data_IF_710268390888
#
_entry.id   IF_710268390888
#
_cell.length_a   1.000
_cell.length_b   1.000
_cell.length_c   1.000
_cell.angle_alpha   90.00
_cell.angle_beta   90.00
_cell.angle_gamma   90.00
#
_symmetry.space_group_name_H-M   'P 1'
#
loop_
_entity.id
_entity.type
_entity.pdbx_description
1 polymer ?
#
# COMPACT_ATOMS: atom_id res chain seq x y z
N UNK A 1 9.41 22.91 -11.09
CA UNK A 1 9.62 21.55 -10.07
C UNK A 1 11.23 21.85 -10.06
N UNK A 2 11.84 21.08 -9.52
CA UNK A 2 12.77 20.62 -9.42
C UNK A 2 13.34 19.48 -9.58
N UNK A 3 14.76 19.10 -10.68
CA UNK A 3 14.74 18.02 -11.48
C UNK A 3 14.89 16.85 -10.51
N UNK A 4 15.10 16.47 -9.47
CA UNK A 4 14.69 15.49 -8.30
C UNK A 4 13.29 15.11 -7.57
N UNK A 5 12.57 16.25 -8.06
CA UNK A 5 11.17 16.39 -7.94
C UNK A 5 10.29 15.62 -8.69
N UNK A 6 10.64 15.62 -10.18
CA UNK A 6 10.33 15.05 -11.13
C UNK A 6 10.43 13.38 -10.98
N UNK A 7 11.83 13.27 -11.15
CA UNK A 7 12.39 11.88 -11.23
C UNK A 7 11.95 10.81 -9.94
N UNK A 8 11.41 11.54 -8.96
CA UNK A 8 11.01 10.88 -7.42
C UNK A 8 9.37 10.56 -7.79
N UNK A 9 8.56 11.58 -7.98
CA UNK A 9 7.38 11.37 -8.42
C UNK A 9 7.32 10.56 -9.75
N UNK A 10 8.02 10.22 -10.35
CA UNK A 10 7.73 9.64 -11.49
C UNK A 10 8.02 7.99 -10.95
N UNK A 11 9.04 7.53 -10.39
CA UNK A 11 9.49 6.85 -9.76
C UNK A 11 8.67 6.01 -8.77
N UNK A 12 8.38 6.65 -7.69
CA UNK A 12 7.30 6.16 -7.29
C UNK A 12 5.68 5.98 -7.87
N UNK A 13 5.19 6.86 -8.70
CA UNK A 13 4.25 6.45 -10.14
C UNK A 13 4.40 5.30 -10.78
N UNK A 14 5.61 4.83 -11.01
CA UNK A 14 5.73 3.61 -12.13
C UNK A 14 5.55 2.72 -11.68
N UNK A 15 6.32 2.91 -10.26
CA UNK A 15 6.52 2.04 -9.08
C UNK A 15 4.83 1.14 -8.80
N UNK A 16 3.95 2.27 -7.95
CA UNK A 16 2.63 2.04 -7.67
C UNK A 16 2.38 1.53 -8.86
N UNK A 17 2.12 1.61 -10.36
CA UNK A 17 1.64 0.93 -11.25
C UNK A 17 1.81 -0.59 -11.53
N UNK A 18 2.73 -1.12 -11.25
CA UNK A 18 3.43 -2.05 -11.12
C UNK A 18 2.97 -2.91 -9.96
N UNK A 19 3.19 -2.74 -8.73
CA UNK A 19 2.16 -3.15 -7.63
C UNK A 19 0.89 -3.36 -7.83
N UNK A 20 0.13 -2.78 -8.50
CA UNK A 20 -1.23 -2.50 -8.15
C UNK A 20 -1.59 -3.79 -9.53
N UNK A 21 -0.61 -3.89 -10.52
CA UNK A 21 -1.05 -4.88 -11.62
C UNK A 21 -1.20 -6.29 -11.13
N UNK A 22 0.40 -6.29 -10.26
CA UNK A 22 0.86 -7.65 -9.72
C UNK A 22 -0.02 -7.90 -8.07
N UNK A 23 -0.33 -6.88 -7.48
CA UNK A 23 -1.54 -7.23 -6.14
C UNK A 23 -2.65 -7.55 -6.79
N UNK A 24 -3.34 -7.28 -7.97
CA UNK A 24 -4.80 -7.95 -8.51
C UNK A 24 -4.76 -8.90 -9.55
N UNK A 25 -3.12 -9.31 -9.52
CA UNK A 25 -3.22 -10.56 -10.15
C UNK A 25 -2.99 -11.49 -9.58
N UNK A 26 -2.18 -11.46 -8.44
CA UNK A 26 -1.91 -12.61 -7.05
C UNK A 26 -3.44 -12.77 -6.70
N UNK A 27 -4.35 -11.69 -6.36
CA UNK A 27 -5.68 -11.75 -5.52
C UNK A 27 -6.54 -13.11 -6.47
N UNK A 28 -6.35 -12.28 -7.81
CA UNK A 28 -7.18 -13.44 -9.26
C UNK A 28 -6.62 -14.73 -9.46
N UNK A 29 -5.50 -14.90 -9.65
CA UNK A 29 -4.41 -16.10 -9.92
C UNK A 29 -5.03 -17.26 -8.99
N UNK A 30 -4.53 -16.79 -7.49
CA UNK A 30 -4.71 -17.67 -6.63
C UNK A 30 -5.91 -18.02 -5.90
N UNK A 31 -7.12 -17.11 -6.41
CA UNK A 31 -8.48 -17.59 -6.50
C UNK A 31 -9.08 -18.69 -7.42
N UNK A 32 -8.53 -18.50 -8.71
CA UNK A 32 -8.59 -19.26 -9.58
C UNK A 32 -8.23 -20.64 -9.44
N UNK A 33 -6.90 -20.43 -9.72
CA UNK A 33 -6.02 -21.84 -10.07
C UNK A 33 -6.60 -23.33 -8.68
N UNK A 34 -7.12 -22.34 -7.42
CA UNK A 34 -7.14 -23.48 -6.43
C UNK A 34 -8.26 -23.78 -6.30
N UNK A 35 -9.22 -23.37 -7.20
CA UNK A 35 -10.97 -23.32 -7.13
C UNK A 35 -11.03 -22.85 -5.88
N UNK A 36 -10.42 -22.24 -4.32
CA UNK A 36 -10.36 -21.70 -3.22
C UNK A 36 -10.05 -20.23 -3.40
N UNK A 37 -10.96 -19.44 -3.32
CA UNK A 37 -10.69 -18.30 -2.41
C UNK A 37 -10.07 -17.90 -1.24
N UNK A 38 -10.52 -18.92 -0.33
CA UNK A 38 -10.16 -18.83 1.00
C UNK A 38 -8.09 -18.75 0.89
N UNK A 39 -7.52 -19.32 0.39
CA UNK A 39 -6.21 -19.17 -0.40
C UNK A 39 -5.50 -17.94 -1.14
N UNK A 40 -6.71 -17.03 -1.46
CA UNK A 40 -5.68 -15.88 -1.71
C UNK A 40 -6.44 -15.02 -0.50
N UNK A 41 -7.06 -15.15 0.31
CA UNK A 41 -7.32 -14.50 1.42
C UNK A 41 -6.28 -15.06 2.59
N UNK A 42 -5.73 -16.11 2.33
CA UNK A 42 -4.53 -16.39 3.57
C UNK A 42 -3.56 -15.62 3.12
N UNK A 43 -2.87 -15.41 1.86
CA UNK A 43 -1.59 -14.85 1.46
C UNK A 43 -2.12 -13.58 1.84
N UNK A 44 -2.80 -12.62 1.00
CA UNK A 44 -3.45 -11.76 1.63
C UNK A 44 -3.41 -10.92 2.58
N UNK A 45 -4.01 -11.84 3.62
CA UNK A 45 -4.24 -11.17 4.87
C UNK A 45 -2.59 -11.64 5.45
N UNK A 46 -2.09 -12.35 5.50
CA UNK A 46 -0.39 -12.84 5.59
C UNK A 46 0.31 -11.45 5.80
N UNK A 47 0.11 -11.35 4.16
CA UNK A 47 0.86 -9.89 3.23
C UNK A 47 0.88 -8.52 4.39
N UNK A 48 -0.56 -8.50 4.69
CA UNK A 48 -1.09 -7.22 5.59
C UNK A 48 -0.61 -7.26 6.62
N UNK A 49 -0.56 -8.32 7.22
CA UNK A 49 0.03 -8.59 8.85
C UNK A 49 1.71 -8.35 8.79
N UNK A 50 1.64 -9.18 7.86
CA UNK A 50 3.28 -9.20 8.03
C UNK A 50 3.93 -7.70 7.54
N UNK A 51 3.50 -7.38 6.90
CA UNK A 51 3.59 -5.51 6.66
C UNK A 51 3.94 -4.50 7.42
N UNK A 52 2.58 -5.01 7.83
CA UNK A 52 2.57 -4.26 9.62
C UNK A 52 3.55 -4.49 10.21
N UNK A 53 4.29 -5.50 11.01
CA UNK A 53 4.97 -6.04 11.74
C UNK A 53 6.40 -5.23 11.00
N UNK A 54 6.50 -5.45 9.90
CA UNK A 54 7.93 -5.23 8.83
C UNK A 54 8.37 -3.49 9.41
N UNK A 55 7.09 -2.90 9.20
CA UNK A 55 6.87 -1.34 9.17
C UNK A 55 7.76 -1.07 10.48
N UNK A 56 7.66 -1.31 11.73
CA UNK A 56 8.18 -1.27 12.96
C UNK A 56 9.44 -1.16 12.59
N UNK A 57 10.14 -2.06 12.36
CA UNK A 57 11.60 -2.98 12.45
C UNK A 57 12.39 -1.71 10.72
N UNK A 58 11.68 -1.63 9.88
CA UNK A 58 12.53 -1.44 8.40
C UNK A 58 12.58 0.51 8.62
N UNK A 59 12.04 0.92 10.05
CA UNK A 59 12.07 2.37 9.73
C UNK A 59 13.39 2.62 10.28
N UNK A 60 13.68 2.26 11.50
CA UNK A 60 14.82 2.31 13.02
C UNK A 60 16.51 1.49 11.26
N UNK A 61 16.37 0.90 10.81
CA UNK A 61 17.25 0.34 10.41
C UNK A 61 17.48 1.04 8.63
N UNK A 62 16.76 1.70 8.08
CA UNK A 62 16.36 2.69 6.95
C UNK A 62 17.47 3.88 7.50
N UNK A 63 17.10 4.34 8.57
CA UNK A 63 17.78 5.62 9.59
C UNK A 63 19.27 6.03 9.56
N UNK A 64 19.60 4.56 9.60
CA UNK A 64 21.21 4.10 9.76
C UNK A 64 21.54 3.92 8.62
N UNK A 65 20.92 3.59 6.98
CA UNK A 65 21.63 2.90 6.23
C UNK A 65 21.40 4.17 5.06
N UNK A 66 22.13 4.14 4.08
CA UNK A 66 22.38 5.34 2.22
C UNK A 66 20.53 4.68 2.12
N UNK A 67 19.78 5.76 2.28
CA UNK A 67 18.35 5.48 1.91
C UNK A 67 18.36 5.25 0.31
N UNK A 68 19.27 6.55 -0.53
CA UNK A 68 19.27 5.98 -2.31
C UNK A 68 19.84 4.73 -2.70
N UNK A 69 20.57 3.88 -1.34
CA UNK A 69 21.21 2.55 -1.78
C UNK A 69 20.13 1.55 -1.42
N UNK A 70 19.25 1.94 -0.64
CA UNK A 70 18.20 0.84 -0.24
C UNK A 70 17.47 0.79 -1.05
N UNK A 71 17.02 1.85 -1.86
CA UNK A 71 15.78 2.01 -2.52
C UNK A 71 16.47 1.13 -3.96
N UNK A 72 17.93 1.23 -4.38
CA UNK A 72 18.41 0.36 -5.36
C UNK A 72 18.47 -0.62 -5.21
N UNK A 73 18.80 -1.23 -3.92
CA UNK A 73 18.91 -2.49 -3.50
C UNK A 73 17.63 -3.70 -3.77
N UNK A 74 16.66 -2.96 -2.76
CA UNK A 74 15.17 -3.01 -2.74
C UNK A 74 14.56 -3.54 -4.24
N UNK A 75 14.59 -2.59 -5.08
CA UNK A 75 14.42 -2.49 -6.39
C UNK A 75 14.57 -3.82 -7.45
N UNK A 76 16.49 -3.99 -7.33
CA UNK A 76 17.32 -5.19 -7.93
C UNK A 76 17.23 -6.23 -7.17
N UNK A 77 16.56 -6.38 -6.26
CA UNK A 77 16.16 -7.42 -5.43
C UNK A 77 14.55 -8.00 -6.10
N UNK A 78 13.61 -6.63 -6.11
CA UNK A 78 12.32 -7.27 -6.45
C UNK A 78 12.51 -7.10 -7.64
N UNK A 79 13.27 -7.01 -8.36
CA UNK A 79 13.33 -7.41 -10.17
C UNK A 79 13.78 -9.22 -9.75
N UNK A 80 15.09 -9.20 -9.29
CA UNK A 80 15.33 -11.00 -9.11
C UNK A 80 13.82 -11.80 -8.51
N UNK A 81 13.57 -10.99 -7.44
CA UNK A 81 12.16 -12.41 -7.01
C UNK A 81 11.20 -11.98 -7.75
N UNK A 82 10.84 -11.28 -8.14
CA UNK A 82 9.58 -11.40 -9.18
C UNK A 82 9.62 -12.33 -10.74
N UNK A 83 11.38 -12.21 -10.87
CA UNK A 83 12.02 -13.33 -12.06
C UNK A 83 11.54 -14.58 -11.78
N UNK A 84 11.91 -15.31 -10.62
CA UNK A 84 12.24 -16.07 -9.64
C UNK A 84 10.83 -16.64 -9.43
N UNK A 85 10.19 -15.65 -9.06
CA UNK A 85 8.45 -15.95 -9.05
C UNK A 85 7.11 -16.68 -10.31
N UNK A 86 7.86 -15.55 -11.29
CA UNK A 86 7.25 -15.96 -12.78
C UNK A 86 8.43 -17.23 -13.22
N UNK A 87 9.32 -18.11 -13.00
CA UNK A 87 9.87 -18.81 -13.18
C UNK A 87 9.47 -20.26 -12.43
N UNK A 88 8.95 -20.12 -11.36
CA UNK A 88 8.48 -20.72 -10.24
C UNK A 88 7.13 -21.03 -10.37
N UNK A 89 5.93 -20.66 -11.88
CA UNK A 89 4.98 -20.02 -11.37
C UNK A 89 3.85 -21.29 -10.99
N UNK A 90 4.38 -22.17 -11.93
CA UNK A 90 3.38 -24.01 -12.22
C UNK A 90 3.80 -24.38 -10.42
N UNK A 91 4.52 -23.96 -9.83
CA UNK A 91 4.66 -24.37 -8.48
C UNK A 91 4.02 -23.91 -7.69
N UNK A 92 3.83 -22.69 -7.58
CA UNK A 92 3.25 -21.51 -7.43
C UNK A 92 1.63 -22.10 -6.95
N UNK A 93 1.18 -22.55 -8.40
CA UNK A 93 0.07 -23.06 -8.30
C UNK A 93 -0.32 -24.48 -7.42
N UNK A 94 0.75 -24.76 -7.83
CA UNK A 94 0.42 -26.44 -7.17
C UNK A 94 0.51 -26.36 -5.10
N UNK A 95 1.59 -24.87 -4.77
CA UNK A 95 1.86 -24.61 -3.87
C UNK A 95 1.80 -23.84 -3.38
N UNK A 96 0.65 -23.39 -2.55
CA UNK A 96 -0.01 -21.87 -2.29
C UNK A 96 1.75 -21.25 -1.17
N UNK A 97 2.16 -22.53 -0.25
CA UNK A 97 3.15 -22.11 0.56
C UNK A 97 4.70 -21.13 -0.09
N UNK A 98 4.37 -21.63 -1.58
CA UNK A 98 5.70 -20.78 -2.15
C UNK A 98 5.32 -19.87 -2.81
N UNK A 99 4.33 -19.25 -2.78
CA UNK A 99 3.03 -18.29 -3.33
C UNK A 99 3.66 -16.95 -2.17
N UNK A 100 3.30 -17.53 -1.19
CA UNK A 100 3.19 -16.87 -0.17
C UNK A 100 4.76 -16.47 0.35
N UNK A 101 5.37 -17.26 0.18
CA UNK A 101 6.73 -16.73 0.41
C UNK A 101 7.68 -15.87 -0.87
N UNK A 102 7.22 -15.88 -1.77
CA UNK A 102 7.82 -14.96 -2.78
C UNK A 102 7.09 -13.80 -2.46
N UNK A 103 5.37 -13.52 -2.07
CA UNK A 103 4.64 -12.17 -1.81
C UNK A 103 5.51 -11.75 -0.52
N UNK A 104 5.91 -12.49 0.61
CA UNK A 104 6.60 -11.93 1.66
C UNK A 104 8.20 -11.83 1.58
N UNK A 105 8.89 -12.42 0.33
CA UNK A 105 10.12 -11.64 -0.12
C UNK A 105 10.01 -10.22 -0.09
N UNK A 106 9.10 -10.18 -1.29
CA UNK A 106 8.61 -8.69 -2.15
C UNK A 106 8.03 -8.07 -0.93
N UNK A 107 7.90 -7.86 -0.24
CA UNK A 107 6.99 -7.07 0.97
C UNK A 107 8.12 -6.47 1.81
N UNK A 108 9.20 -6.95 1.92
CA UNK A 108 10.43 -6.73 2.61
C UNK A 108 10.82 -5.69 1.42
N UNK A 109 11.16 -5.93 0.20
CA UNK A 109 11.68 -5.18 -0.27
C UNK A 109 10.91 -3.52 -0.58
N UNK A 110 9.61 -3.75 -0.73
CA UNK A 110 8.39 -2.74 -0.68
C UNK A 110 8.62 -2.17 0.52
N UNK A 111 8.55 -2.62 1.63
CA UNK A 111 8.60 -1.60 2.59
C UNK A 111 10.07 -1.22 2.73
N UNK A 112 10.70 -1.67 2.40
CA UNK A 112 12.23 -0.89 2.19
C UNK A 112 12.49 0.60 1.57
N UNK A 113 11.72 0.07 0.41
CA UNK A 113 12.01 1.14 -0.94
C UNK A 113 10.94 2.18 0.23
N UNK A 114 9.90 2.38 0.42
CA UNK A 114 9.01 3.17 1.08
C UNK A 114 9.26 3.95 2.18
N UNK A 115 9.60 3.33 3.08
CA UNK A 115 10.65 3.99 4.22
C UNK A 115 11.68 4.56 3.46
N UNK A 116 12.82 4.29 2.58
CA UNK A 116 13.74 5.07 2.34
C UNK A 116 13.15 6.02 1.22
N UNK A 117 12.48 5.91 0.90
CA UNK A 117 11.63 6.82 -0.64
C UNK A 117 11.43 8.17 0.59
N UNK A 118 10.43 7.80 1.57
CA UNK A 118 9.73 8.91 2.24
C UNK A 118 11.05 9.43 3.64
N UNK A 119 11.97 8.78 3.83
CA UNK A 119 12.95 9.29 4.49
C UNK A 119 14.13 10.54 4.09
N UNK A 120 14.39 10.15 2.52
CA UNK A 120 15.01 10.50 1.81
C UNK A 120 14.48 11.69 1.36
N UNK A 121 13.33 11.67 0.70
CA UNK A 121 12.50 12.91 0.54
C UNK A 121 12.48 13.75 1.80
N UNK A 122 12.39 13.92 3.00
CA UNK A 122 12.26 14.29 4.11
C UNK A 122 14.22 14.87 4.29
N UNK A 123 15.00 14.65 4.24
CA UNK A 123 16.50 15.23 3.35
C UNK A 123 16.36 16.10 2.32
N UNK A 124 15.95 15.81 1.55
CA UNK A 124 15.99 16.47 0.38
C UNK A 124 15.43 17.82 0.11
N UNK A 125 13.77 18.12 1.03
CA UNK A 125 13.23 18.98 0.89
C UNK A 125 13.04 19.82 2.22
N UNK A 126 12.94 21.11 2.47
CA UNK A 126 12.86 21.91 3.42
C UNK A 126 11.33 21.33 3.40
N UNK A 127 10.86 21.77 5.01
CA UNK A 127 9.46 21.66 5.30
C UNK A 127 8.07 22.45 4.24
N UNK A 128 8.05 23.52 3.57
CA UNK A 128 7.59 23.88 2.77
C UNK A 128 7.63 23.17 1.50
N UNK A 129 8.47 22.60 1.45
CA UNK A 129 8.70 22.20 -0.12
C UNK A 129 8.75 20.29 0.03
N UNK A 130 8.46 20.01 1.17
CA UNK A 130 8.26 18.84 1.19
C UNK A 130 6.87 18.49 1.48
N UNK A 131 6.15 19.98 2.20
CA UNK A 131 4.56 19.73 2.05
C UNK A 131 3.96 19.41 0.47
N UNK A 132 4.31 20.69 0.15
CA UNK A 132 4.33 20.26 -1.51
C UNK A 132 4.63 19.03 -2.25
N UNK A 133 6.10 18.75 -2.07
CA UNK A 133 6.04 17.69 -2.73
C UNK A 133 5.31 16.60 -2.32
N UNK A 134 4.67 15.85 -0.94
CA UNK A 134 3.72 14.81 -1.06
C UNK A 134 2.78 15.42 -1.31
N UNK A 135 1.77 16.58 -1.21
CA UNK A 135 0.90 16.93 -1.87
C UNK A 135 0.82 16.95 -3.45
N UNK A 136 1.53 16.49 -4.19
CA UNK A 136 2.40 16.36 -5.46
C UNK A 136 1.66 14.68 -5.79
N UNK A 137 2.83 14.06 -4.83
CA UNK A 137 3.02 13.09 -4.87
C UNK A 137 1.97 12.01 -4.40
N UNK A 138 1.09 12.33 -3.86
CA UNK A 138 -0.18 11.76 -3.40
C UNK A 138 -1.27 12.03 -4.29
N UNK A 139 -1.33 13.07 -4.94
CA UNK A 139 -2.42 13.51 -5.84
C UNK A 139 -1.62 12.47 -7.33
N UNK A 140 -0.92 12.68 -7.69
CA UNK A 140 -0.01 11.01 -8.64
C UNK A 140 -0.39 9.89 -8.53
N UNK A 141 -0.23 9.18 -7.19
CA UNK A 141 -0.22 7.94 -6.75
C UNK A 141 -1.51 7.90 -7.01
N UNK A 142 -2.29 9.05 -6.67
CA UNK A 142 -4.07 8.46 -6.23
C UNK A 142 -4.89 8.35 -7.55
N UNK A 143 -4.38 9.19 -8.42
CA UNK A 143 -5.05 9.05 -9.79
C UNK A 143 -4.46 7.46 -10.82
N UNK A 144 -3.33 7.33 -10.24
CA UNK A 144 -2.77 6.45 -10.85
C UNK A 144 -3.27 5.07 -10.54
N UNK A 145 -3.71 4.99 -9.00
CA UNK A 145 -4.18 3.72 -8.55
C UNK A 145 -5.42 3.71 -9.03
N UNK A 146 -6.28 4.71 -9.24
CA UNK A 146 -7.80 4.52 -10.06
C UNK A 146 -7.67 4.06 -11.35
N UNK A 147 -6.57 4.20 -12.21
CA UNK A 147 -6.23 3.93 -13.42
C UNK A 147 -5.74 2.45 -13.73
N UNK A 148 -4.55 2.82 -12.40
CA UNK A 148 -3.74 0.98 -12.49
C UNK A 148 -4.54 -0.09 -12.42
N UNK A 149 -5.82 0.35 -11.62
CA UNK A 149 -6.88 -0.92 -10.73
C UNK A 149 -7.53 -1.49 -12.02
N UNK A 150 -7.92 -0.38 -12.66
CA UNK A 150 -9.18 -0.48 -14.15
C UNK A 150 -8.24 -1.51 -15.23
N UNK A 151 -7.01 -0.70 -15.37
CA UNK A 151 -5.71 -1.08 -16.48
C UNK A 151 -5.21 -2.56 -15.72
N UNK A 152 -5.14 -3.13 -14.53
CA UNK A 152 -4.83 -4.31 -14.21
C UNK A 152 -5.83 -5.32 -14.04
N UNK A 153 -7.28 -4.82 -13.83
CA UNK A 153 -8.57 -6.04 -14.07
C UNK A 153 -8.51 -6.10 -15.97
N UNK A 154 -8.14 -5.22 -16.78
CA UNK A 154 -8.67 -5.51 -18.08
C UNK A 154 -7.18 -6.50 -18.43
N UNK A 155 -5.94 -5.68 -18.14
CA UNK A 155 -4.62 -6.69 -18.75
C UNK A 155 -4.95 -8.20 -17.98
N UNK A 156 -5.66 -8.52 -16.72
CA UNK A 156 -5.15 -9.47 -16.27
C UNK A 156 -6.41 -10.54 -17.48
N UNK A 157 -7.36 -10.09 -18.01
CA UNK A 157 -8.21 -10.60 -18.76
C UNK A 157 -7.70 -11.00 -20.14
N UNK A 158 -6.66 -10.18 -20.80
CA UNK A 158 -6.34 -10.30 -22.53
C UNK A 158 -4.63 -10.56 -22.80
N UNK A 159 -4.01 -10.14 -21.33
CA UNK A 159 -2.46 -11.15 -21.36
C UNK A 159 -2.25 -11.96 -20.81
N UNK A 160 -0.93 -12.70 -21.55
CA UNK A 160 -0.75 -13.56 -20.39
C UNK A 160 -0.19 -13.72 -19.20
N UNK A 161 -0.29 -14.37 -18.48
CA UNK A 161 0.38 -14.32 -16.85
C UNK A 161 2.04 -14.13 -16.91
N UNK A 162 2.46 -14.60 -17.83
CA UNK A 162 4.03 -14.24 -18.27
C UNK A 162 4.14 -12.68 -18.48
N UNK A 163 3.59 -12.17 -19.13
CA UNK A 163 3.73 -10.69 -19.86
C UNK A 163 2.76 -9.40 -18.99
N UNK A 164 2.76 -10.03 -17.87
CA UNK A 164 2.16 -9.81 -16.42
C UNK A 164 3.48 -9.21 -15.68
N UNK A 165 4.20 -10.20 -15.55
CA UNK A 165 5.70 -10.50 -14.60
C UNK A 165 6.40 -9.81 -15.55
N UNK A 166 6.41 -9.76 -16.67
CA UNK A 166 7.43 -8.58 -17.92
C UNK A 166 7.00 -7.41 -17.40
N UNK A 167 5.64 -6.92 -17.03
CA UNK A 167 5.52 -5.76 -17.03
C UNK A 167 6.01 -5.12 -15.67
N UNK A 168 5.39 -5.91 -14.70
CA UNK A 168 6.19 -5.73 -13.22
C UNK A 168 7.66 -5.34 -13.52
N UNK A 169 8.09 -5.97 -13.51
CA UNK A 169 9.55 -6.05 -13.46
C UNK A 169 9.94 -4.95 -14.49
N UNK A 170 9.83 -4.72 -15.50
CA UNK A 170 9.22 -3.52 -16.34
C UNK A 170 9.36 -1.96 -15.30
N UNK A 171 8.53 -2.14 -14.52
CA UNK A 171 8.66 -1.03 -13.98
C UNK A 171 9.16 -0.87 -12.69
N UNK A 172 9.77 -2.33 -12.03
CA UNK A 172 11.06 -1.69 -11.26
C UNK A 172 12.12 -1.01 -11.79
N UNK A 173 12.25 -1.56 -13.11
CA UNK A 173 13.76 -1.64 -13.94
C UNK A 173 13.82 -0.06 -14.24
N UNK A 174 12.27 0.49 -14.57
CA UNK A 174 12.11 1.77 -14.95
C UNK A 174 12.08 2.74 -13.81
N UNK A 175 11.60 2.68 -12.49
CA UNK A 175 11.82 3.15 -11.10
C UNK A 175 13.19 3.27 -10.59
N UNK A 176 14.28 2.09 -10.64
CA UNK A 176 15.69 1.88 -10.98
C UNK A 176 16.07 3.29 -11.38
N UNK A 177 16.41 2.65 -12.79
CA UNK A 177 16.67 4.16 -13.78
C UNK A 177 16.64 5.41 -13.38
N UNK A 178 15.37 5.71 -12.95
CA UNK A 178 14.76 7.35 -12.47
C UNK A 178 15.63 7.44 -11.30
N UNK A 179 15.70 6.28 -9.93
CA UNK A 179 16.27 6.66 -8.84
C UNK A 179 17.50 7.37 -8.73
N UNK A 180 18.21 6.35 -10.02
CA UNK A 180 19.82 6.33 -10.34
C UNK A 180 20.01 7.97 -10.08
N UNK A 181 19.19 8.66 -11.00
CA UNK A 181 19.12 9.91 -11.58
C UNK A 181 19.12 10.64 -10.41
N UNK A 182 18.51 10.50 -9.32
CA UNK A 182 18.38 11.54 -8.33
C UNK A 182 19.71 12.22 -7.71
N UNK A 183 19.95 13.33 -7.32
CA UNK A 183 21.24 13.90 -6.76
C UNK A 183 20.60 13.72 -5.65
N UNK A 184 21.51 13.03 -4.67
CA UNK A 184 21.64 13.06 -3.00
C UNK A 184 22.19 12.68 -2.36
N UNK A 185 22.64 14.08 -1.37
CA UNK A 185 24.68 13.63 -0.86
C UNK A 185 23.57 13.24 0.31
N UNK A 186 24.07 12.00 1.20
CA UNK A 186 23.66 11.81 1.91
C UNK A 186 23.93 12.22 3.53
N UNK A 187 22.77 12.63 4.24
CA UNK A 187 23.33 13.29 5.85
C UNK A 187 23.88 12.39 6.52
N UNK A 188 25.05 11.91 6.41
CA UNK A 188 25.96 10.68 7.46
C UNK A 188 25.36 11.74 8.88
N UNK A 189 24.65 10.80 9.44
CA UNK A 189 24.52 10.63 10.81
C UNK A 189 25.50 9.74 11.48
N UNK A 190 26.78 10.65 11.50
CA UNK A 190 27.63 9.63 12.29
C UNK A 190 27.12 9.17 14.31
N UNK A 191 26.56 8.38 14.22
CA UNK A 191 26.18 7.74 15.60
C UNK A 191 27.26 6.31 15.08
N UNK A 192 28.08 6.72 16.46
CA UNK A 192 28.84 5.50 16.55
C UNK A 192 28.11 4.20 16.73
N UNK A 193 28.02 3.29 16.27
CA UNK A 193 27.02 1.97 16.93
C UNK A 193 27.80 1.48 18.06
N UNK A 194 27.51 1.96 19.00
CA UNK A 194 27.70 1.35 20.43
C UNK A 194 26.70 0.33 20.99
N UNK A 195 25.57 0.36 20.10
CA UNK A 195 25.18 -1.09 20.87
C UNK A 195 24.42 -2.15 19.25
N UNK A 196 23.83 -3.07 19.66
CA UNK A 196 23.66 -4.13 18.80
C UNK A 196 22.39 -3.18 17.22
N UNK A 197 22.36 -3.45 16.46
CA UNK A 197 20.95 -3.13 15.62
C UNK A 197 19.70 -3.41 16.22
N UNK A 198 20.33 -4.45 16.89
CA UNK A 198 18.28 -5.35 17.13
C UNK A 198 18.13 -4.66 18.57
N UNK A 199 19.32 -4.24 19.53
CA UNK A 199 18.90 -3.58 20.65
C UNK A 199 18.19 -2.00 20.72
N UNK A 200 19.03 -1.64 19.91
CA UNK A 200 18.66 -0.49 19.31
C UNK A 200 16.75 -0.18 18.93
N UNK A 201 16.94 -1.37 18.00
CA UNK A 201 15.17 -1.13 17.24
C UNK A 201 14.27 -1.70 18.95
N UNK A 202 14.67 -2.30 19.39
CA UNK A 202 14.12 -2.53 20.24
C UNK A 202 13.62 -1.59 21.95
N UNK A 203 14.87 -1.00 22.29
CA UNK A 203 14.77 0.02 22.48
C UNK A 203 14.00 1.40 21.95
N UNK A 204 13.95 1.76 20.74
CA UNK A 204 12.96 2.39 20.07
C UNK A 204 11.63 2.16 20.01
N UNK A 205 11.63 0.46 20.01
CA UNK A 205 9.83 0.44 20.20
C UNK A 205 9.34 -0.04 21.64
N UNK A 206 10.62 0.36 22.54
CA UNK A 206 10.01 0.15 24.04
C UNK A 206 9.55 1.98 24.43
N UNK A 207 10.66 2.58 23.37
CA UNK A 207 10.32 3.66 23.84
C UNK A 207 9.03 4.46 23.71
N UNK A 208 8.34 4.42 22.29
CA UNK A 208 7.79 4.21 21.53
C UNK A 208 6.30 4.07 22.49
N UNK A 209 6.34 2.68 22.60
CA UNK A 209 5.36 2.07 23.28
C UNK A 209 4.99 2.57 24.98
N UNK A 210 6.01 3.36 25.37
CA UNK A 210 5.91 4.26 26.77
C UNK A 210 5.67 5.54 26.27
N UNK A 211 6.34 6.48 25.53
CA UNK A 211 5.41 7.49 25.26
C UNK A 211 4.08 7.12 24.29
N UNK A 212 3.53 6.55 23.97
CA UNK A 212 2.01 6.24 24.05
C UNK A 212 1.17 5.80 24.79
N UNK A 213 2.12 5.32 25.82
CA UNK A 213 0.76 4.51 27.38
C UNK A 213 0.58 5.76 28.02
N UNK A 214 1.53 6.71 28.23
CA UNK A 214 1.98 7.88 28.93
C UNK A 214 1.05 9.60 28.42
N UNK A 215 0.33 9.31 26.85
CA UNK A 215 -0.42 9.83 26.37
C UNK A 215 -1.52 9.94 26.12
N UNK A 216 -2.47 10.28 26.54
CA UNK A 216 -4.06 9.50 26.15
C UNK A 216 -4.11 10.06 24.97
N UNK A 217 -3.84 11.22 24.87
CA UNK A 217 -4.18 11.51 22.95
C UNK A 217 -3.57 10.72 22.16
N UNK A 218 -2.26 10.32 22.44
CA UNK A 218 -1.49 9.62 21.50
C UNK A 218 -2.48 8.25 21.49
N UNK A 219 -2.54 7.73 22.61
CA UNK A 219 -3.08 6.23 23.16
C UNK A 219 -4.41 5.99 22.48
N UNK A 220 -5.55 7.03 22.06
CA UNK A 220 -6.76 7.24 21.83
C UNK A 220 -6.16 7.13 20.06
N UNK A 221 -5.21 8.03 19.62
CA UNK A 221 -5.09 8.31 18.19
C UNK A 221 -4.39 6.95 17.80
N UNK A 222 -3.38 6.31 18.24
CA UNK A 222 -3.03 4.87 17.79
C UNK A 222 -4.14 3.72 17.59
N UNK A 223 -5.14 3.73 18.63
CA UNK A 223 -6.21 2.83 18.55
C UNK A 223 -7.01 3.26 17.54
N UNK A 224 -7.43 4.59 17.39
CA UNK A 224 -8.37 4.71 16.03
C UNK A 224 -7.68 4.53 14.71
N UNK A 225 -6.04 5.03 14.35
CA UNK A 225 -5.64 4.38 13.54
C UNK A 225 -5.35 3.03 12.93
N UNK A 226 -5.50 2.42 14.26
CA UNK A 226 -5.23 0.75 14.36
C UNK A 226 -6.92 0.14 13.82
N UNK A 227 -7.72 0.58 14.35
CA UNK A 227 -9.39 0.27 13.65
C UNK A 227 -9.47 0.80 12.42
N UNK A 228 -9.30 1.58 11.94
CA UNK A 228 -9.19 1.96 10.38
C UNK A 228 -8.31 1.68 9.70
N UNK A 229 -7.19 0.67 9.76
CA UNK A 229 -6.32 0.13 9.26
C UNK A 229 -6.92 -1.56 9.12
N UNK A 230 -7.87 -1.70 10.15
CA UNK A 230 -8.37 -2.98 9.93
C UNK A 230 -9.48 -3.01 8.92
N UNK A 231 -10.36 -2.02 9.29
CA UNK A 231 -11.36 -1.22 7.75
C UNK A 231 -11.06 -1.57 6.45
N UNK A 232 -9.73 -0.88 6.19
CA UNK A 232 -9.24 -0.83 4.85
C UNK A 232 -8.61 -1.92 4.46
N UNK A 233 -7.82 -2.83 5.24
CA UNK A 233 -7.29 -4.43 5.20
C UNK A 233 -8.67 -5.55 4.56
N UNK A 234 -9.89 -4.65 5.08
CA UNK A 234 -10.71 -5.71 4.48
C UNK A 234 -11.22 -6.04 3.57
N UNK A 235 -11.32 -4.67 2.48
CA UNK A 235 -11.57 -4.23 1.13
C UNK A 235 -10.24 -5.34 0.09
N UNK A 236 -8.88 -5.49 0.21
CA UNK A 236 -8.27 -6.56 -0.32
C UNK A 236 -8.77 -7.93 -0.04
N UNK A 237 -9.24 -8.39 1.12
CA UNK A 237 -9.31 -9.54 1.21
C UNK A 237 -10.92 -9.92 0.74
N UNK A 238 -11.86 -9.13 0.04
CA UNK A 238 -12.96 -9.14 0.11
C UNK A 238 -12.75 -9.21 -1.74
N UNK A 239 -11.96 -9.11 -2.19
CA UNK A 239 -11.53 -8.87 -3.52
C UNK A 239 -12.04 -10.66 -4.69
N UNK A 240 -11.33 -11.64 -3.48
CA UNK A 240 -11.13 -12.81 -4.08
C UNK A 240 -12.88 -13.61 -3.77
N UNK A 241 -13.27 -13.09 -2.95
CA UNK A 241 -14.93 -13.65 -2.54
C UNK A 241 -15.52 -13.02 -3.62
N UNK A 242 -15.57 -11.88 -4.15
CA UNK A 242 -16.34 -11.60 -4.95
C UNK A 242 -16.20 -11.99 -6.40
N UNK A 243 -15.28 -12.80 -6.53
CA UNK A 243 -14.57 -13.79 -7.67
C UNK A 243 -15.21 -14.93 -7.28
N UNK A 244 -15.59 -15.69 -6.50
CA UNK A 244 -15.43 -16.76 -5.89
C UNK A 244 -18.12 -16.43 -5.62
N UNK A 245 -18.38 -15.93 -5.71
CA UNK A 245 -19.59 -15.94 -5.80
C UNK A 245 -20.14 -14.92 -6.68
N UNK A 246 -18.96 -14.11 -8.27
CA UNK A 246 -20.20 -13.73 -8.67
C UNK A 246 -19.79 -14.63 -9.98
N UNK A 247 -18.57 -15.14 -10.32
CA UNK A 247 -18.18 -15.42 -11.19
C UNK A 247 -17.91 -14.82 -12.48
N UNK A 248 -17.50 -13.40 -11.85
CA UNK A 248 -17.40 -11.90 -12.64
C UNK A 248 -16.12 -12.31 -13.40
N UNK A 249 -15.42 -10.69 -14.26
CA UNK A 249 -14.24 -10.99 -14.73
C UNK A 249 -13.35 -9.59 -13.96
N UNK A 250 -12.40 -10.16 -14.48
CA UNK A 250 -11.18 -9.46 -13.39
C UNK A 250 -11.29 -8.12 -14.03
N UNK A 251 -11.76 -7.69 -14.82
CA UNK A 251 -11.75 -6.38 -15.10
C UNK A 251 -13.15 -5.34 -13.92
N UNK A 252 -14.23 -6.06 -13.80
CA UNK A 252 -14.90 -5.93 -12.76
C UNK A 252 -14.12 -5.55 -11.33
N UNK A 253 -13.36 -6.08 -10.79
CA UNK A 253 -12.55 -6.23 -9.31
C UNK A 253 -11.66 -5.04 -9.94
N UNK A 254 -11.23 -4.63 -10.84
CA UNK A 254 -10.67 -3.33 -10.99
C UNK A 254 -11.25 -2.59 -11.09
N UNK A 255 -12.51 -2.61 -11.37
CA UNK A 255 -13.22 -1.39 -10.77
C UNK A 255 -13.81 -1.36 -9.54
N UNK A 256 -14.01 -2.34 -8.96
CA UNK A 256 -14.34 -2.36 -7.54
C UNK A 256 -13.21 -1.28 -6.81
N UNK A 257 -11.47 -1.81 -7.08
CA UNK A 257 -11.01 -1.63 -6.49
C UNK A 257 -10.80 0.21 -6.81
N UNK A 258 -10.83 0.45 -8.07
CA UNK A 258 -10.73 2.04 -8.28
C UNK A 258 -11.67 2.35 -7.49
N UNK A 259 -12.98 2.18 -7.27
CA UNK A 259 -14.07 3.00 -6.51
C UNK A 259 -13.86 3.35 -5.08
N UNK A 260 -13.01 2.44 -4.37
CA UNK A 260 -12.70 3.22 -3.38
C UNK A 260 -12.08 4.43 -3.54
N UNK A 261 -10.95 4.55 -4.03
CA UNK A 261 -9.70 5.79 -4.48
C UNK A 261 -10.79 6.34 -4.97
N UNK A 262 -11.21 7.20 -5.83
CA UNK A 262 -12.31 7.79 -6.21
C UNK A 262 -13.26 8.31 -5.23
N UNK A 263 -13.38 7.63 -4.20
CA UNK A 263 -14.18 7.74 -3.10
C UNK A 263 -13.73 8.36 -2.35
N UNK A 264 -11.93 8.17 -2.09
CA UNK A 264 -10.82 8.58 -1.27
C UNK A 264 -10.89 10.39 -1.97
N UNK A 265 -10.49 10.48 -3.21
CA UNK A 265 -10.89 11.68 -3.52
C UNK A 265 -11.76 12.54 -3.53
N UNK A 266 -12.96 12.52 -3.81
CA UNK A 266 -13.92 13.26 -3.48
C UNK A 266 -14.03 13.36 -1.94
N UNK A 267 -13.81 12.21 -0.95
CA UNK A 267 -13.63 12.54 0.44
C UNK A 267 -12.55 14.22 0.36
N UNK A 268 -11.09 14.18 -0.04
CA UNK A 268 -9.86 15.17 0.16
C UNK A 268 -10.59 16.31 -0.12
N UNK A 269 -11.67 16.33 -1.67
CA UNK A 269 -12.05 17.99 -2.11
C UNK A 269 -13.16 18.21 -0.85
N UNK A 270 -13.76 17.65 0.07
CA UNK A 270 -14.64 17.86 0.71
C UNK A 270 -14.22 18.03 2.28
N UNK A 271 -13.24 17.45 2.63
CA UNK A 271 -12.37 17.87 4.24
C UNK A 271 -12.20 19.06 4.51
N UNK A 272 -12.05 20.09 3.95
CA UNK A 272 -12.14 21.75 4.08
C UNK A 272 -13.38 22.13 4.96
N UNK A 273 -14.11 21.47 4.28
CA UNK A 273 -16.03 22.02 4.33
C UNK A 273 -16.39 21.29 6.18
N UNK A 274 -15.98 20.22 5.94
CA UNK A 274 -16.55 19.23 7.10
C UNK A 274 -15.21 19.08 8.31
N UNK A 275 -14.25 20.07 8.37
CA UNK A 275 -13.35 20.11 9.39
C UNK A 275 -13.88 20.82 10.99
N UNK A 276 -14.99 21.49 10.15
CA UNK A 276 -15.44 22.49 11.38
C UNK A 276 -16.54 21.60 12.24
N UNK A 277 -16.87 20.32 12.41
CA UNK A 277 -17.55 19.42 12.86
C UNK A 277 -16.91 17.92 13.36
N UNK A 278 -15.45 18.56 13.54
CA UNK A 278 -14.46 17.26 13.84
C UNK A 278 -14.76 15.63 14.97
N UNK A 279 -15.72 16.48 15.87
CA UNK A 279 -16.20 15.43 16.72
C UNK A 279 -17.33 14.58 16.06
N UNK A 280 -18.15 15.04 16.05
CA UNK A 280 -19.37 14.69 15.63
C UNK A 280 -19.28 13.94 14.48
N UNK A 281 -18.65 14.30 13.28
CA UNK A 281 -18.42 13.38 12.06
C UNK A 281 -17.73 12.28 12.19
N UNK A 282 -16.52 12.10 13.28
CA UNK A 282 -15.85 10.85 13.34
C UNK A 282 -16.98 10.09 14.36
N UNK A 283 -17.84 10.30 15.08
CA UNK A 283 -18.69 9.17 15.58
C UNK A 283 -19.85 8.43 14.44
N UNK A 284 -20.00 10.00 13.77
CA UNK A 284 -20.77 9.58 12.25
C UNK A 284 -20.38 8.04 11.71
N UNK A 285 -19.13 8.58 11.42
CA UNK A 285 -18.30 7.60 10.28
C UNK A 285 -17.85 6.51 10.89
N UNK A 286 -17.39 6.35 11.86
CA UNK A 286 -17.29 5.41 12.72
C UNK A 286 -18.79 4.26 12.71
N UNK A 287 -19.50 4.68 12.95
CA UNK A 287 -20.95 3.87 13.07
C UNK A 287 -21.40 3.70 11.15
N UNK A 288 -21.00 4.64 10.08
CA UNK A 288 -21.57 4.38 9.13
C UNK A 288 -20.41 3.19 8.03
N UNK A 289 -19.15 3.18 8.91
CA UNK A 289 -18.41 2.52 8.25
C UNK A 289 -19.20 0.61 8.80
N UNK A 290 -19.47 0.39 9.81
CA UNK A 290 -20.02 -0.57 10.53
C UNK A 290 -21.23 -1.05 9.78
N UNK A 291 -21.94 -0.24 8.96
CA UNK A 291 -23.42 -0.26 8.22
C UNK A 291 -22.84 -0.78 6.81
N UNK A 292 -21.45 0.07 6.49
CA UNK A 292 -21.25 -0.05 4.68
C UNK A 292 -20.29 -1.62 4.66
N UNK A 293 -19.95 -1.95 5.91
CA UNK A 293 -19.35 -3.79 5.63
C UNK A 293 -20.14 -4.52 5.46
N UNK A 294 -21.33 -3.78 6.39
CA UNK A 294 -22.48 -4.82 7.08
C UNK A 294 -23.24 -4.85 5.46
N UNK A 295 -23.51 -4.38 4.89
CA UNK A 295 -24.50 -3.90 3.75
C UNK A 295 -23.41 -4.48 2.43
N UNK A 296 -22.22 -4.61 2.38
CA UNK A 296 -20.99 -4.95 1.22
C UNK A 296 -21.54 -6.62 1.51
N UNK A 297 -21.25 -7.19 2.70
CA UNK A 297 -21.73 -8.38 2.98
C UNK A 297 -23.04 -8.56 2.39
N UNK A 298 -24.06 -8.16 3.38
CA UNK A 298 -25.48 -8.44 2.66
C UNK A 298 -25.47 -8.51 1.07
N UNK A 299 -24.89 -7.34 0.66
CA UNK A 299 -25.60 -7.48 -1.50
C UNK A 299 -23.98 -8.00 -2.28
N UNK A 300 -23.06 -8.91 -1.57
CA UNK A 300 -22.36 -9.44 -2.29
C UNK A 300 -22.44 -9.89 -3.14
N UNK A 301 -23.65 -10.26 -3.63
CA UNK A 301 -24.08 -10.65 -5.12
C UNK A 301 -24.43 -9.68 -6.12
N UNK A 302 -24.19 -8.22 -5.74
CA UNK A 302 -25.14 -7.26 -6.75
C UNK A 302 -23.99 -6.25 -6.38
N UNK A 303 -23.09 -6.57 -8.18
CA UNK A 303 -21.63 -5.43 -8.07
C UNK A 303 -21.80 -3.96 -8.34
N UNK A 304 -22.68 -3.42 -8.56
CA UNK A 304 -23.42 -2.25 -8.50
C UNK A 304 -23.42 -1.33 -7.15
N UNK A 305 -24.36 -2.05 -6.60
CA UNK A 305 -24.31 -1.99 -5.28
C UNK A 305 -22.96 -1.98 -3.88
N UNK A 306 -21.97 -3.04 -4.35
CA UNK A 306 -21.05 -3.11 -3.98
C UNK A 306 -19.86 -2.22 -4.04
N UNK A 307 -20.10 -1.96 -5.34
CA UNK A 307 -18.83 -0.65 -5.85
C UNK A 307 -19.82 0.74 -5.32
N UNK A 308 -20.80 1.03 -5.61
CA UNK A 308 -21.21 2.18 -4.50
C UNK A 308 -21.11 2.19 -3.20
N UNK A 309 -21.09 1.04 -2.26
CA UNK A 309 -20.42 1.02 -0.86
C UNK A 309 -18.70 1.63 -0.62
N UNK A 310 -18.57 0.75 -1.48
CA UNK A 310 -17.19 0.73 -1.39
C UNK A 310 -16.61 2.18 -1.56
N UNK A 311 -17.36 2.71 -2.47
CA UNK A 311 -17.12 4.04 -2.74
C UNK A 311 -17.11 5.04 -1.82
N UNK A 312 -18.51 5.09 -0.78
CA UNK A 312 -19.01 5.65 0.23
C UNK A 312 -17.87 5.58 1.46
N UNK A 313 -17.26 3.92 1.60
CA UNK A 313 -16.07 3.32 2.25
C UNK A 313 -15.45 4.33 2.14
N UNK A 314 -14.56 4.46 1.40
CA UNK A 314 -13.38 5.45 0.33
C UNK A 314 -13.36 7.27 0.99
N UNK A 315 -14.75 7.70 0.16
CA UNK A 315 -15.06 9.15 1.13
C UNK A 315 -15.14 8.93 2.44
N UNK A 316 -15.47 8.57 3.19
CA UNK A 316 -16.00 8.55 4.65
C UNK A 316 -14.45 8.30 5.28
N UNK A 317 -13.95 7.38 5.26
CA UNK A 317 -12.45 7.20 5.62
C UNK A 317 -11.46 8.37 5.52
N UNK A 318 -11.20 8.51 4.29
CA UNK A 318 -10.60 10.19 4.04
C UNK A 318 -10.73 11.16 4.65
N UNK A 319 -12.13 11.06 4.89
CA UNK A 319 -12.87 12.64 5.39
C UNK A 319 -12.13 12.65 7.03
N UNK A 320 -12.90 11.44 7.38
CA UNK A 320 -12.09 11.24 9.12
C UNK A 320 -10.56 11.39 9.09
N UNK A 321 -9.52 10.64 8.44
CA UNK A 321 -8.11 10.56 8.44
C UNK A 321 -7.67 12.20 8.18
N UNK A 322 -8.00 13.05 7.18
CA UNK A 322 -7.54 13.81 6.88
C UNK A 322 -8.36 14.64 8.08
N UNK A 323 -9.20 15.39 8.78
CA UNK A 323 -10.02 15.70 10.09
C UNK A 323 -9.14 15.38 10.98
N UNK A 324 -8.82 14.61 11.29
CA UNK A 324 -7.98 14.05 12.36
C UNK A 324 -6.68 14.70 12.68
N UNK A 325 -5.59 14.61 11.44
CA UNK A 325 -4.23 14.89 11.17
C UNK A 325 -3.76 16.26 10.97
N UNK A 326 -5.23 17.05 10.75
CA UNK A 326 -4.87 18.91 10.79
C UNK A 326 -5.43 19.29 11.89
#
# INVERSE_FOLDING_TARGET
MNKNTNLLISAIAINTIGDIIFDLFIAWELSSATGNFMNAVYVIGTSLAFRAILSFFVGSFVDKHSKKKLMIISHISSIVIISLFALFWGLVRDYIAIGLLFVLLNDINNELFIRSYISMTSDIFDENQYIKFQSYSNIVTRIISVEGAALAGLLIEHVSELAIFIIDIGTYFISLLLISKVIYEEVVISNKFSTGIIDTIISDVKYTLVTIRHSSYLFVFVVLMFVLNLAYGYIPLILPVFKANINESASLLGVIKSSITVGEIVGMAVVSKISKYVSTTFKLSMLLNVFIIMAIYLFKNQFLLVACFIWIFGFINTTIIRTYCF
#
